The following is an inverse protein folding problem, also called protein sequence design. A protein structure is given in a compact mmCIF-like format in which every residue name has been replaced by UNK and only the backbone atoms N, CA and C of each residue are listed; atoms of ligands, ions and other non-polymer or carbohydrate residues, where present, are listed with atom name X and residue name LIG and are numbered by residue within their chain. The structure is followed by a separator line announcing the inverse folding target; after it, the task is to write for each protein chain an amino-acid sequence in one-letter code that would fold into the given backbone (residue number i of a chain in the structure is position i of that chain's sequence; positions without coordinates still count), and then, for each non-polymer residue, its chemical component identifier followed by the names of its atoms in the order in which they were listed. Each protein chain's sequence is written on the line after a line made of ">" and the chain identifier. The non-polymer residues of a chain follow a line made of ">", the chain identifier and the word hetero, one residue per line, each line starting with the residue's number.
data_IF_012211672683
#
_entry.id   IF_012211672683
#
_cell.length_a   1.000
_cell.length_b   1.000
_cell.length_c   1.000
_cell.angle_alpha   90.00
_cell.angle_beta   90.00
_cell.angle_gamma   90.00
#
_symmetry.space_group_name_H-M   'P 1'
#
loop_
_entity.id
_entity.type
_entity.pdbx_description
1 polymer ?
#
# COMPACT_ATOMS: atom_id res chain seq x y z
N UNK A 1 -105.18 40.67 20.75
CA UNK A 1 -104.69 39.11 20.96
C UNK A 1 -103.25 38.48 20.85
N UNK A 2 -102.51 38.40 21.72
CA UNK A 2 -101.12 38.09 21.32
C UNK A 2 -101.23 36.34 21.24
N UNK A 3 -100.81 35.84 20.17
CA UNK A 3 -100.88 34.12 20.24
C UNK A 3 -100.18 33.61 20.67
N UNK A 4 -100.24 32.11 21.17
CA UNK A 4 -99.39 31.75 21.64
C UNK A 4 -98.11 31.01 21.22
N UNK A 5 -98.38 30.92 19.57
CA UNK A 5 -97.06 30.73 18.50
C UNK A 5 -95.90 31.72 18.38
N UNK A 6 -96.66 33.14 18.60
CA UNK A 6 -95.95 34.30 19.07
C UNK A 6 -95.01 34.25 20.21
N UNK A 7 -95.58 34.23 21.64
CA UNK A 7 -95.07 33.81 23.00
C UNK A 7 -94.22 32.91 22.48
N UNK A 8 -94.12 31.20 21.94
CA UNK A 8 -93.06 30.82 22.22
C UNK A 8 -91.99 31.03 20.91
N UNK A 9 -91.95 31.64 19.88
CA UNK A 9 -91.21 32.46 19.27
C UNK A 9 -90.06 33.08 19.99
N UNK A 10 -90.86 34.30 20.79
CA UNK A 10 -90.34 35.21 21.31
C UNK A 10 -89.38 34.39 22.78
N UNK A 11 -89.80 33.72 22.92
CA UNK A 11 -89.32 32.59 24.72
C UNK A 11 -87.90 32.03 23.09
N UNK A 12 -88.01 31.22 22.30
CA UNK A 12 -86.97 31.04 22.11
C UNK A 12 -86.26 31.95 21.79
N UNK A 13 -86.43 33.14 21.20
CA UNK A 13 -85.29 34.47 20.90
C UNK A 13 -84.68 34.89 21.64
N UNK A 14 -85.26 34.83 22.89
CA UNK A 14 -84.74 35.30 24.10
C UNK A 14 -83.83 34.24 24.51
N UNK A 15 -83.87 33.21 24.59
CA UNK A 15 -82.99 32.32 25.38
C UNK A 15 -82.20 32.10 24.16
N UNK A 16 -82.13 32.15 22.68
CA UNK A 16 -80.77 32.29 21.70
C UNK A 16 -80.25 33.60 22.30
N UNK A 17 -80.63 34.76 22.43
CA UNK A 17 -80.02 36.01 23.20
C UNK A 17 -79.26 35.51 24.23
N UNK A 18 -79.80 34.91 24.95
CA UNK A 18 -78.90 34.78 26.55
C UNK A 18 -77.82 33.61 26.27
N UNK A 19 -78.15 32.59 25.27
CA UNK A 19 -77.13 31.35 25.00
C UNK A 19 -75.81 32.48 24.21
N UNK A 20 -75.94 33.18 23.30
CA UNK A 20 -75.55 34.13 22.86
C UNK A 20 -74.58 34.77 23.94
N UNK A 21 -75.08 35.74 24.51
CA UNK A 21 -74.57 36.26 26.04
C UNK A 21 -73.29 34.91 26.65
N UNK A 22 -73.70 34.38 26.87
CA UNK A 22 -73.28 33.39 27.87
C UNK A 22 -71.68 32.57 27.09
N UNK A 23 -72.06 32.76 25.86
CA UNK A 23 -71.24 31.62 24.63
C UNK A 23 -70.23 32.83 24.46
N UNK A 24 -70.08 34.21 24.54
CA UNK A 24 -69.32 35.32 24.06
C UNK A 24 -68.33 35.53 24.77
N UNK A 25 -68.91 35.61 26.33
CA UNK A 25 -68.21 35.99 28.00
C UNK A 25 -66.92 34.55 28.17
N UNK A 26 -67.59 33.00 27.58
CA UNK A 26 -66.60 32.32 27.53
C UNK A 26 -65.54 32.02 26.23
N UNK A 27 -66.17 32.42 25.08
CA UNK A 27 -65.22 32.77 23.22
C UNK A 27 -64.28 33.55 24.47
N UNK A 28 -64.59 35.78 24.95
CA UNK A 28 -63.83 36.24 25.37
C UNK A 28 -62.42 36.06 26.50
N UNK A 29 -63.42 35.25 27.70
CA UNK A 29 -62.44 35.20 28.80
C UNK A 29 -62.09 33.95 29.29
N UNK A 30 -62.61 32.98 28.57
CA UNK A 30 -62.62 31.68 29.42
C UNK A 30 -60.66 31.44 29.46
N UNK A 31 -60.23 30.38 30.22
CA UNK A 31 -58.80 29.86 29.95
C UNK A 31 -58.49 29.26 29.55
N UNK A 32 -59.60 28.08 28.78
CA UNK A 32 -59.53 27.36 28.24
C UNK A 32 -60.14 26.75 26.91
N UNK A 33 -60.29 25.67 26.99
CA UNK A 33 -61.55 24.84 25.93
C UNK A 33 -62.65 25.52 26.66
N UNK A 34 -64.04 25.79 25.69
CA UNK A 34 -65.29 26.33 26.02
C UNK A 34 -66.27 25.07 25.53
N UNK A 35 -67.56 25.01 25.78
CA UNK A 35 -68.56 24.56 25.08
C UNK A 35 -69.71 25.40 24.79
N UNK A 36 -69.54 25.65 23.02
CA UNK A 36 -71.14 27.07 23.06
C UNK A 36 -72.17 26.22 22.82
N UNK A 37 -73.07 26.80 22.98
CA UNK A 37 -74.26 26.11 22.86
C UNK A 37 -75.20 27.30 22.03
N UNK A 38 -75.40 26.69 21.11
CA UNK A 38 -76.61 27.13 20.06
C UNK A 38 -78.20 27.70 20.45
N UNK A 39 -78.91 28.06 20.13
CA UNK A 39 -80.44 28.42 20.18
C UNK A 39 -81.28 27.10 20.25
N UNK A 40 -80.82 26.29 19.20
CA UNK A 40 -81.70 25.01 18.74
C UNK A 40 -81.48 23.89 19.95
N UNK A 41 -80.20 24.01 21.17
CA UNK A 41 -80.04 23.44 22.35
C UNK A 41 -78.59 21.99 21.77
N UNK A 42 -78.45 22.67 20.44
CA UNK A 42 -77.13 21.95 20.53
C UNK A 42 -75.70 22.66 20.91
N UNK A 43 -74.61 21.64 21.28
CA UNK A 43 -73.66 22.37 21.65
C UNK A 43 -72.47 21.80 20.91
N UNK A 44 -71.67 22.18 20.69
CA UNK A 44 -70.13 22.09 20.15
C UNK A 44 -68.72 22.85 21.04
N UNK A 45 -67.78 21.86 21.47
CA UNK A 45 -66.63 22.08 22.22
C UNK A 45 -65.66 23.20 21.54
N UNK A 46 -64.75 23.96 21.74
CA UNK A 46 -63.91 24.92 20.93
C UNK A 46 -63.14 25.59 21.89
N UNK A 47 -61.65 25.93 21.62
CA UNK A 47 -61.16 26.81 22.54
C UNK A 47 -61.75 28.38 22.42
N UNK A 48 -61.35 29.07 23.64
CA UNK A 48 -61.64 30.36 23.91
C UNK A 48 -60.79 30.91 23.12
N UNK A 49 -60.56 32.47 22.95
CA UNK A 49 -59.76 33.19 22.36
C UNK A 49 -58.49 33.51 23.06
N UNK A 50 -58.82 33.34 24.36
CA UNK A 50 -57.50 33.57 25.17
C UNK A 50 -56.59 32.58 25.24
N UNK A 51 -57.25 31.42 25.45
CA UNK A 51 -56.63 29.70 25.14
C UNK A 51 -55.54 29.74 24.23
N UNK A 52 -56.25 30.13 23.26
CA UNK A 52 -55.03 30.57 21.77
C UNK A 52 -54.41 31.60 22.04
N UNK A 53 -54.59 32.51 22.38
CA UNK A 53 -53.63 33.70 22.39
C UNK A 53 -52.52 33.18 23.60
N UNK A 54 -52.59 32.25 24.55
CA UNK A 54 -51.83 32.29 25.43
C UNK A 54 -50.82 30.99 25.15
N UNK A 55 -51.56 30.05 24.03
CA UNK A 55 -51.06 28.52 23.70
C UNK A 55 -50.30 28.79 22.28
N UNK A 56 -50.46 30.42 21.81
CA UNK A 56 -50.20 30.35 19.86
C UNK A 56 -48.22 30.88 20.37
N UNK A 57 -47.72 29.94 19.54
CA UNK A 57 -46.25 30.33 19.32
C UNK A 57 -46.42 31.18 18.20
N UNK A 58 -45.81 32.52 18.85
CA UNK A 58 -45.75 33.83 18.50
C UNK A 58 -44.58 33.94 17.26
N UNK A 59 -45.18 33.41 16.29
CA UNK A 59 -43.24 33.72 15.32
C UNK A 59 -43.26 35.57 15.19
N UNK A 60 -41.77 35.60 15.59
CA UNK A 60 -41.40 36.67 15.51
C UNK A 60 -40.73 36.90 14.29
N UNK A 61 -40.91 37.79 13.31
CA UNK A 61 -40.46 37.98 12.09
C UNK A 61 -40.35 36.69 11.21
N UNK A 62 -41.16 36.32 11.41
CA UNK A 62 -42.20 34.80 10.17
C UNK A 62 -41.15 33.73 10.85
N UNK A 63 -40.48 33.60 11.76
CA UNK A 63 -40.01 32.17 12.33
C UNK A 63 -40.34 32.06 13.77
N UNK A 64 -40.48 30.86 14.34
CA UNK A 64 -40.64 30.18 15.53
C UNK A 64 -39.05 30.71 16.53
N UNK A 65 -38.96 31.14 17.35
CA UNK A 65 -38.05 31.40 18.06
C UNK A 65 -37.51 30.30 18.98
N UNK A 66 -36.34 29.98 19.36
CA UNK A 66 -35.56 28.92 19.96
C UNK A 66 -35.98 28.90 21.24
N UNK A 67 -36.24 29.98 22.17
CA UNK A 67 -37.28 29.36 23.27
C UNK A 67 -38.57 29.01 23.09
N UNK A 68 -39.34 28.87 21.89
CA UNK A 68 -40.03 27.88 21.63
C UNK A 68 -40.05 26.64 20.89
N UNK A 69 -38.78 26.37 20.86
CA UNK A 69 -38.49 25.31 20.19
C UNK A 69 -38.40 25.02 18.73
N UNK A 70 -38.49 26.29 18.14
CA UNK A 70 -37.75 26.70 16.83
C UNK A 70 -35.99 26.99 16.26
N UNK A 71 -36.14 26.69 15.44
CA UNK A 71 -34.37 27.88 15.05
C UNK A 71 -34.17 28.71 15.13
N UNK A 72 -35.47 29.56 14.97
CA UNK A 72 -35.30 31.20 14.87
C UNK A 72 -34.73 31.59 13.60
N UNK A 73 -34.47 31.04 12.41
CA UNK A 73 -34.04 30.78 11.01
C UNK A 73 -35.02 31.02 10.36
N UNK A 74 -34.95 31.56 9.32
CA UNK A 74 -35.94 31.60 8.25
C UNK A 74 -36.08 30.38 7.01
N UNK A 75 -34.76 30.44 7.14
CA UNK A 75 -33.93 28.60 6.39
C UNK A 75 -33.60 27.60 7.35
N UNK A 76 -34.80 26.96 7.84
CA UNK A 76 -34.19 26.39 9.30
C UNK A 76 -33.07 24.86 8.98
N UNK A 77 -33.21 24.61 7.62
CA UNK A 77 -32.16 23.49 7.19
C UNK A 77 -30.82 23.83 6.32
N UNK A 78 -29.87 23.49 6.47
CA UNK A 78 -28.50 23.75 5.86
C UNK A 78 -27.68 23.51 7.40
N UNK A 79 -26.24 23.94 6.66
CA UNK A 79 -25.16 23.60 7.99
C UNK A 79 -24.77 24.91 8.96
N UNK A 80 -25.54 25.87 8.85
CA UNK A 80 -25.38 27.26 9.61
C UNK A 80 -26.00 26.99 11.02
N UNK A 81 -24.98 27.21 12.22
CA UNK A 81 -25.46 27.52 13.40
C UNK A 81 -26.82 27.77 13.91
N UNK A 82 -27.40 27.13 14.58
CA UNK A 82 -28.89 26.92 15.21
C UNK A 82 -29.75 26.19 14.16
N UNK A 83 -29.43 25.42 13.23
CA UNK A 83 -30.53 24.85 12.12
C UNK A 83 -30.85 23.55 12.12
N UNK A 84 -31.51 22.75 11.39
CA UNK A 84 -32.01 21.71 11.91
C UNK A 84 -30.94 20.58 11.52
N UNK A 85 -29.92 21.40 10.68
CA UNK A 85 -28.71 20.32 9.90
C UNK A 85 -27.67 20.35 9.92
N UNK A 86 -27.17 21.61 11.28
CA UNK A 86 -25.84 21.92 11.62
C UNK A 86 -24.50 21.32 11.05
N UNK A 87 -24.56 19.84 9.94
CA UNK A 87 -23.23 19.28 9.94
C UNK A 87 -22.89 19.10 11.21
N UNK A 88 -23.11 18.94 12.61
CA UNK A 88 -22.60 18.66 13.69
C UNK A 88 -23.37 17.31 14.96
N UNK A 89 -24.36 16.89 13.64
CA UNK A 89 -24.48 15.70 14.07
C UNK A 89 -23.93 14.50 14.70
N UNK A 90 -24.30 14.00 16.26
CA UNK A 90 -23.19 13.67 16.98
C UNK A 90 -22.93 11.70 16.30
N UNK A 91 -24.35 11.28 15.27
CA UNK A 91 -24.47 10.55 14.71
C UNK A 91 -23.40 10.00 13.68
N UNK A 92 -22.51 11.32 12.74
CA UNK A 92 -21.80 11.59 11.86
C UNK A 92 -20.68 12.08 12.39
N UNK A 93 -20.33 12.22 13.31
CA UNK A 93 -18.88 12.61 14.31
C UNK A 93 -17.83 11.47 14.20
N UNK A 94 -18.04 10.34 12.55
CA UNK A 94 -17.24 9.02 13.16
C UNK A 94 -15.45 9.27 12.69
N UNK A 95 -15.45 10.80 12.02
CA UNK A 95 -14.10 11.17 12.00
C UNK A 95 -13.42 12.01 12.89
N UNK A 96 -13.95 12.27 13.52
CA UNK A 96 -13.94 13.46 14.82
C UNK A 96 -13.08 13.45 16.26
N UNK A 97 -12.44 12.21 16.41
CA UNK A 97 -11.49 11.90 17.13
C UNK A 97 -11.67 10.77 18.64
N UNK A 98 -12.73 9.94 18.31
CA UNK A 98 -13.10 8.89 19.35
C UNK A 98 -12.33 7.83 18.67
N UNK A 99 -12.00 6.94 19.32
CA UNK A 99 -11.51 5.54 19.04
C UNK A 99 -12.32 4.24 19.30
N UNK A 100 -12.41 3.57 18.11
CA UNK A 100 -13.23 2.74 18.31
C UNK A 100 -14.63 2.68 16.39
N UNK A 101 -14.58 3.06 15.86
CA UNK A 101 -14.99 2.86 14.34
C UNK A 101 -14.32 2.19 13.27
N UNK A 102 -15.32 0.94 13.06
CA UNK A 102 -14.46 0.55 11.38
C UNK A 102 -15.14 1.16 10.06
N UNK A 103 -14.44 1.89 8.85
CA UNK A 103 -14.98 2.50 7.88
C UNK A 103 -15.05 1.09 6.97
N UNK A 104 -16.59 0.75 6.62
CA UNK A 104 -17.08 -0.28 6.41
C UNK A 104 -16.99 -0.07 4.44
N UNK A 105 -17.01 1.08 4.08
CA UNK A 105 -17.19 1.19 2.55
C UNK A 105 -15.52 1.91 2.37
N UNK A 106 -15.35 2.17 0.81
CA UNK A 106 -14.37 2.95 0.36
C UNK A 106 -14.78 4.45 0.60
N UNK A 107 -13.65 4.90 1.22
CA UNK A 107 -13.13 6.06 1.67
C UNK A 107 -12.35 7.32 0.31
N UNK A 108 -12.50 8.24 0.01
CA UNK A 108 -11.70 8.94 -1.11
C UNK A 108 -12.16 10.39 -0.27
N UNK A 109 -10.47 11.48 -0.48
CA UNK A 109 -10.69 12.52 -0.08
C UNK A 109 -10.56 13.43 -1.40
N UNK A 110 -11.93 14.18 -1.29
CA UNK A 110 -12.19 15.74 -2.28
C UNK A 110 -11.20 16.47 -2.15
N UNK A 111 -10.51 16.92 -3.14
CA UNK A 111 -9.48 18.22 -3.06
C UNK A 111 -8.30 18.14 -2.44
N UNK A 112 -7.40 17.42 -3.55
CA UNK A 112 -5.73 16.70 -2.96
C UNK A 112 -5.68 18.24 -3.91
N UNK A 113 -4.77 19.50 -3.76
CA UNK A 113 -3.77 21.01 -3.57
C UNK A 113 -2.88 20.12 -4.55
N UNK A 114 -2.44 20.80 -6.00
CA UNK A 114 -1.45 20.28 -6.63
C UNK A 114 -0.01 20.01 -5.59
N UNK A 115 0.66 19.84 -5.08
CA UNK A 115 1.95 19.33 -4.51
C UNK A 115 1.67 19.31 -2.94
N UNK A 116 0.11 19.38 -2.88
CA UNK A 116 0.32 18.57 -1.29
C UNK A 116 0.65 17.33 -1.42
N UNK A 117 0.97 16.67 0.23
CA UNK A 117 0.98 15.39 0.30
C UNK A 117 -0.33 14.86 0.87
N UNK A 118 -0.88 13.82 0.39
CA UNK A 118 -1.81 13.00 0.52
C UNK A 118 -1.35 11.81 1.31
N UNK A 119 -1.41 12.01 2.65
CA UNK A 119 -1.46 10.69 3.22
C UNK A 119 -2.41 10.52 4.24
N UNK A 120 -2.82 9.28 4.10
CA UNK A 120 -3.62 8.80 4.93
C UNK A 120 -3.30 8.28 6.21
N UNK A 121 -3.63 9.71 7.41
CA UNK A 121 -2.51 9.29 8.01
C UNK A 121 -3.63 8.32 9.00
N UNK A 122 -3.88 7.10 9.64
CA UNK A 122 -3.93 6.65 9.95
C UNK A 122 -3.65 6.48 11.78
N UNK A 123 -3.29 7.77 12.43
CA UNK A 123 -3.08 7.94 13.87
C UNK A 123 -1.96 8.17 14.12
N UNK A 124 -1.30 8.88 15.12
CA UNK A 124 0.24 9.18 15.52
C UNK A 124 1.39 8.50 14.52
N UNK A 125 2.49 8.89 14.01
CA UNK A 125 3.35 8.50 14.01
C UNK A 125 4.11 7.59 14.20
N UNK A 126 3.83 7.34 15.23
CA UNK A 126 3.94 5.91 16.22
C UNK A 126 2.89 4.59 15.81
N UNK A 127 2.03 4.59 14.75
CA UNK A 127 1.33 3.57 15.04
C UNK A 127 0.30 3.32 14.13
N UNK A 128 1.18 3.45 13.17
CA UNK A 128 -0.40 3.46 11.14
C UNK A 128 1.02 2.96 10.14
N UNK A 129 -0.15 3.09 9.38
CA UNK A 129 0.07 2.81 8.01
C UNK A 129 0.30 4.19 7.34
N UNK A 130 1.83 4.12 6.97
CA UNK A 130 2.20 5.23 6.36
C UNK A 130 2.01 5.59 5.03
N UNK A 131 1.30 5.74 4.25
CA UNK A 131 1.33 5.92 2.71
C UNK A 131 2.04 7.83 2.15
N UNK A 132 3.06 7.76 1.44
CA UNK A 132 3.12 9.00 0.76
C UNK A 132 2.94 9.27 -0.69
N UNK A 133 3.06 10.05 -1.15
CA UNK A 133 3.23 10.12 -2.74
C UNK A 133 4.41 11.37 -2.30
N UNK A 134 5.80 11.65 -2.64
CA UNK A 134 5.97 13.00 -2.72
C UNK A 134 6.45 13.46 -4.56
N UNK A 135 5.02 14.12 -4.56
CA UNK A 135 5.53 15.00 -6.12
C UNK A 135 6.53 16.04 -5.72
N UNK A 136 7.60 15.87 -5.96
CA UNK A 136 8.49 17.47 -5.92
C UNK A 136 8.32 18.21 -7.46
N UNK A 137 7.56 19.73 -7.27
CA UNK A 137 7.42 20.24 -8.36
C UNK A 137 8.50 20.48 -8.84
N UNK A 138 8.94 20.55 -10.11
CA UNK A 138 10.11 21.10 -11.12
C UNK A 138 11.55 20.33 -11.10
N UNK A 139 11.73 18.74 -10.55
CA UNK A 139 12.26 17.89 -10.65
C UNK A 139 12.18 16.70 -11.22
N UNK A 140 11.29 16.15 -11.34
CA UNK A 140 10.88 15.03 -12.29
C UNK A 140 10.73 13.75 -11.26
N UNK A 141 10.86 13.79 -10.03
CA UNK A 141 10.65 13.31 -8.86
C UNK A 141 9.46 12.63 -8.30
N UNK A 142 9.54 11.71 -8.47
CA UNK A 142 8.12 10.55 -7.89
C UNK A 142 8.35 9.55 -6.74
N UNK A 143 8.03 9.91 -5.72
CA UNK A 143 8.55 9.06 -4.30
C UNK A 143 7.36 8.33 -4.06
N UNK A 144 6.87 7.32 -4.20
CA UNK A 144 6.28 6.62 -3.27
C UNK A 144 6.68 6.37 -1.84
N UNK A 145 6.44 6.12 -0.96
CA UNK A 145 6.69 5.53 -0.07
C UNK A 145 5.63 5.12 0.79
N UNK A 146 6.02 3.58 1.53
CA UNK A 146 4.94 3.18 2.65
C UNK A 146 5.72 2.76 3.55
N UNK A 147 5.39 2.73 4.61
CA UNK A 147 5.71 1.97 6.21
C UNK A 147 4.75 1.83 6.52
N UNK A 148 4.85 0.40 7.31
CA UNK A 148 3.83 -0.39 8.18
C UNK A 148 4.44 -0.84 9.15
N UNK A 149 4.09 -0.85 10.49
CA UNK A 149 4.41 -0.61 11.80
C UNK A 149 3.53 -1.72 12.43
N UNK A 150 4.65 -2.80 12.68
CA UNK A 150 4.19 -4.26 12.96
C UNK A 150 4.01 -3.82 14.77
N UNK A 151 2.71 -4.96 15.02
CA UNK A 151 2.90 -5.40 16.55
C UNK A 151 2.11 -6.58 16.86
N UNK A 152 3.20 -7.23 18.05
CA UNK A 152 2.24 -8.03 18.48
C UNK A 152 2.18 -8.50 19.94
N UNK A 153 1.27 -8.79 20.85
CA UNK A 153 1.07 -8.77 22.49
C UNK A 153 2.80 -8.79 22.79
N UNK A 154 3.29 -7.64 23.60
CA UNK A 154 3.88 -7.27 24.27
C UNK A 154 5.01 -6.89 23.76
N UNK A 155 5.40 -6.98 22.24
CA UNK A 155 6.56 -6.69 21.44
C UNK A 155 6.23 -6.17 20.63
N UNK A 156 7.53 -5.07 20.32
CA UNK A 156 7.75 -4.09 18.74
C UNK A 156 7.96 -4.90 17.88
N UNK A 157 7.25 -5.61 16.89
CA UNK A 157 7.57 -6.10 15.60
C UNK A 157 8.49 -5.65 14.31
N UNK A 158 8.91 -4.08 14.79
CA UNK A 158 10.24 -3.20 14.19
C UNK A 158 8.24 -2.47 12.76
N UNK A 159 9.51 -1.50 11.90
CA UNK A 159 8.79 -1.19 10.53
C UNK A 159 8.89 -2.00 9.13
N UNK A 160 8.25 -2.43 8.56
CA UNK A 160 8.44 -2.65 7.24
C UNK A 160 8.31 -1.41 5.88
N UNK A 161 9.30 -0.55 5.41
CA UNK A 161 8.94 0.63 4.44
C UNK A 161 9.17 -0.37 2.95
N UNK A 162 8.55 -0.09 2.02
CA UNK A 162 8.72 0.05 0.62
C UNK A 162 8.69 1.36 0.36
N UNK A 163 9.64 1.14 -0.59
CA UNK A 163 9.72 2.61 -1.54
C UNK A 163 10.30 2.14 -2.88
N UNK A 164 9.76 3.67 -3.82
CA UNK A 164 10.12 3.20 -5.15
C UNK A 164 10.89 4.72 -5.53
N UNK A 165 12.18 4.98 -5.86
CA UNK A 165 12.71 6.44 -6.31
C UNK A 165 12.30 6.35 -7.62
N UNK A 166 11.49 6.77 -8.30
CA UNK A 166 11.15 7.04 -9.92
C UNK A 166 11.85 8.71 -10.43
N UNK A 167 12.80 8.38 -10.72
CA UNK A 167 13.49 9.34 -11.28
C UNK A 167 13.80 9.18 -13.13
N UNK A 168 13.79 9.86 -13.84
CA UNK A 168 14.34 9.54 -15.04
C UNK A 168 15.44 8.99 -15.40
N UNK A 169 16.46 9.77 -14.40
CA UNK A 169 17.85 9.19 -14.52
C UNK A 169 18.43 8.17 -13.64
N UNK A 170 17.38 7.59 -12.51
CA UNK A 170 17.89 6.95 -11.65
C UNK A 170 16.42 5.77 -10.78
N UNK A 171 16.15 5.15 -11.40
CA UNK A 171 15.16 4.42 -11.05
C UNK A 171 15.22 3.13 -10.06
N UNK A 172 14.85 3.09 -8.51
CA UNK A 172 15.58 2.41 -7.69
C UNK A 172 14.25 1.90 -6.94
N UNK A 173 14.10 0.75 -6.61
CA UNK A 173 13.44 0.01 -5.90
C UNK A 173 13.89 -0.39 -4.48
N UNK A 174 13.37 -0.39 -3.22
CA UNK A 174 14.40 -0.43 -1.70
C UNK A 174 12.97 -0.92 -1.12
N UNK A 175 13.45 -1.67 -0.46
CA UNK A 175 12.83 -2.74 0.48
C UNK A 175 13.45 -2.41 1.69
N UNK A 176 13.10 -2.20 2.81
CA UNK A 176 13.91 -1.93 4.47
C UNK A 176 12.73 -2.47 5.56
N UNK A 177 13.77 -3.23 6.52
CA UNK A 177 13.29 -3.87 7.96
C UNK A 177 13.99 -2.85 8.69
N UNK A 178 13.26 -2.28 10.01
CA UNK A 178 13.65 -2.00 11.53
C UNK A 178 12.75 -2.57 12.49
N UNK A 179 13.94 -3.28 13.34
CA UNK A 179 13.38 -4.09 14.11
C UNK A 179 13.56 -3.08 15.40
N UNK A 180 14.21 -1.47 15.39
CA UNK A 180 14.03 -0.69 16.52
C UNK A 180 13.44 0.58 16.36
N UNK A 181 13.11 1.87 16.59
CA UNK A 181 12.76 3.17 16.47
C UNK A 181 14.10 3.40 16.25
N UNK A 182 14.76 3.95 15.24
CA UNK A 182 16.12 4.80 15.39
C UNK A 182 16.87 4.10 14.51
N UNK A 183 16.90 3.23 14.98
CA UNK A 183 18.20 1.83 13.84
C UNK A 183 18.32 2.03 12.53
N UNK A 184 19.40 2.16 11.92
CA UNK A 184 19.51 1.93 10.59
C UNK A 184 18.78 0.36 9.97
N UNK A 185 18.17 0.51 9.03
CA UNK A 185 17.35 -0.50 8.60
C UNK A 185 18.06 -1.23 7.72
N UNK A 186 17.81 -2.84 7.72
CA UNK A 186 18.26 -3.87 6.79
C UNK A 186 17.46 -3.31 5.57
N UNK A 187 18.37 -3.34 4.40
CA UNK A 187 18.17 -2.42 3.25
C UNK A 187 18.09 -3.75 2.49
N UNK A 188 17.28 -3.81 1.38
CA UNK A 188 17.32 -4.44 -0.25
C UNK A 188 16.96 -3.30 -1.06
N UNK A 189 18.18 -3.07 -2.15
CA UNK A 189 17.58 -2.40 -3.37
C UNK A 189 18.30 -2.64 -4.46
N UNK A 190 17.12 -2.57 -5.39
CA UNK A 190 17.28 -2.76 -6.73
C UNK A 190 17.59 -1.25 -7.63
N UNK A 191 18.83 -1.41 -8.46
CA UNK A 191 18.96 0.35 -8.90
C UNK A 191 18.21 -0.03 -10.64
N UNK A 192 17.39 0.43 -11.39
CA UNK A 192 16.83 0.02 -12.42
C UNK A 192 18.06 0.96 -13.67
N UNK A 193 18.99 1.44 -13.07
CA UNK A 193 19.53 2.42 -14.21
C UNK A 193 21.17 1.21 -14.54
N UNK A 194 21.80 0.29 -13.44
CA UNK A 194 22.78 -0.27 -13.60
C UNK A 194 22.48 -1.44 -13.62
N UNK A 195 21.52 -1.91 -12.93
CA UNK A 195 20.73 -3.15 -12.77
C UNK A 195 21.47 -3.93 -11.21
N UNK A 196 22.14 -3.28 -10.38
CA UNK A 196 22.76 -3.77 -9.71
C UNK A 196 21.48 -3.86 -8.30
N UNK A 197 21.66 -5.42 -7.53
CA UNK A 197 21.21 -5.21 -6.49
C UNK A 197 22.31 -5.21 -5.71
N UNK A 198 21.90 -4.63 -4.10
CA UNK A 198 21.96 -4.54 -2.93
C UNK A 198 21.52 -4.91 -1.67
N UNK A 199 22.48 -5.76 -0.77
CA UNK A 199 21.82 -5.94 0.51
C UNK A 199 22.43 -4.78 1.56
N UNK A 200 22.09 -4.94 2.66
CA UNK A 200 23.02 -4.09 4.38
C UNK A 200 24.26 -5.20 4.60
N UNK A 201 24.05 -6.69 3.97
CA UNK A 201 25.08 -7.49 4.61
C UNK A 201 25.26 -8.25 2.90
N UNK A 202 26.09 -9.48 3.08
CA UNK A 202 26.33 -10.12 2.09
C UNK A 202 25.01 -11.26 1.72
N UNK A 203 24.74 -11.56 0.27
CA UNK A 203 24.08 -12.46 -0.18
C UNK A 203 25.09 -13.76 0.02
N UNK A 204 24.07 -14.98 0.39
CA UNK A 204 24.09 -16.29 0.86
C UNK A 204 23.80 -16.68 -0.16
N UNK A 205 24.60 -17.95 -0.84
CA UNK A 205 24.19 -18.88 -1.68
C UNK A 205 23.00 -19.79 -0.56
N UNK A 206 22.09 -20.39 -1.18
CA UNK A 206 21.46 -21.66 -0.15
C UNK A 206 22.33 -22.37 0.35
N UNK A 207 21.46 -23.08 1.45
CA UNK A 207 22.47 -24.41 1.89
C UNK A 207 23.17 -25.10 0.94
N UNK A 208 24.53 -25.44 1.38
CA UNK A 208 25.79 -26.41 0.77
C UNK A 208 26.59 -27.01 1.78
N UNK A 209 25.94 -28.45 2.13
CA UNK A 209 26.67 -29.43 2.65
C UNK A 209 26.07 -30.64 1.98
N UNK A 210 27.43 -31.54 1.97
CA UNK A 210 26.68 -32.89 1.44
C UNK A 210 25.34 -33.49 2.62
N UNK A 211 25.09 -33.01 4.05
CA UNK A 211 24.11 -33.72 4.13
C UNK A 211 22.63 -33.29 3.53
N UNK A 212 22.85 -32.38 2.46
CA UNK A 212 21.43 -32.17 1.77
C UNK A 212 21.29 -32.52 0.91
N UNK A 213 22.58 -33.22 -0.05
CA UNK A 213 22.89 -33.67 -1.32
C UNK A 213 22.84 -34.42 -1.61
N UNK A 214 22.73 -35.55 -2.55
CA UNK A 214 22.88 -37.15 -2.17
C UNK A 214 23.11 -37.02 -4.18
N UNK A 215 24.04 -38.19 -4.78
CA UNK A 215 24.75 -38.19 -5.55
C UNK A 215 25.46 -37.29 -5.70
N UNK A 216 26.31 -37.31 -5.10
CA UNK A 216 27.46 -36.31 -4.99
C UNK A 216 28.51 -36.96 -5.77
N UNK A 217 29.15 -36.12 -6.96
CA UNK A 217 30.29 -37.00 -7.92
C UNK A 217 31.17 -35.53 -7.98
N UNK A 218 32.50 -35.67 -8.38
CA UNK A 218 33.21 -34.86 -9.15
C UNK A 218 33.04 -34.77 -10.43
N UNK A 219 33.48 -33.43 -11.23
CA UNK A 219 33.35 -32.83 -11.91
C UNK A 219 34.21 -34.06 -12.97
N UNK A 220 33.87 -35.15 -14.38
CA UNK A 220 34.71 -35.44 -15.00
C UNK A 220 35.18 -34.94 -16.11
N UNK A 221 36.63 -34.87 -16.85
CA UNK A 221 37.07 -34.46 -17.96
C UNK A 221 36.59 -33.11 -17.84
N UNK A 222 36.98 -31.86 -16.70
CA UNK A 222 37.05 -30.36 -16.75
C UNK A 222 37.56 -29.62 -17.67
N UNK A 223 38.39 -30.06 -18.11
CA UNK A 223 39.33 -29.02 -19.13
C UNK A 223 38.78 -29.15 -20.22
N UNK A 224 38.21 -30.40 -21.17
CA UNK A 224 37.45 -30.77 -22.21
C UNK A 224 36.32 -29.57 -21.71
N UNK A 225 35.62 -29.95 -21.08
CA UNK A 225 34.57 -28.68 -20.54
C UNK A 225 34.89 -27.77 -21.00
N UNK A 226 36.20 -27.15 -20.44
CA UNK A 226 36.41 -25.55 -20.05
C UNK A 226 36.79 -25.26 -21.95
N UNK A 227 37.39 -26.34 -22.62
CA UNK A 227 37.37 -25.78 -23.94
C UNK A 227 36.38 -25.45 -24.99
N UNK A 228 35.25 -26.25 -24.47
CA UNK A 228 33.67 -26.49 -25.06
C UNK A 228 33.18 -25.15 -24.51
N UNK A 229 33.17 -24.14 -23.38
CA UNK A 229 32.86 -23.66 -22.69
C UNK A 229 33.09 -22.38 -23.50
N UNK A 230 32.42 -20.91 -24.47
CA UNK A 230 32.99 -20.01 -25.12
C UNK A 230 33.01 -18.91 -24.23
N UNK A 231 34.49 -18.23 -23.91
CA UNK A 231 34.90 -16.70 -23.08
C UNK A 231 34.84 -15.72 -24.50
N UNK A 232 33.90 -15.05 -24.48
CA UNK A 232 34.29 -13.72 -25.16
C UNK A 232 33.64 -12.15 -24.74
N UNK A 233 33.72 -11.44 -25.67
CA UNK A 233 33.35 -10.03 -25.18
C UNK A 233 31.88 -10.37 -25.95
N UNK A 234 31.12 -9.30 -26.27
CA UNK A 234 29.83 -9.18 -26.93
C UNK A 234 29.20 -7.73 -27.07
N UNK A 235 28.39 -7.72 -27.65
CA UNK A 235 27.35 -6.49 -28.10
C UNK A 235 26.11 -6.79 -27.89
N UNK A 236 24.97 -6.97 -26.84
CA UNK A 236 23.73 -7.15 -26.74
C UNK A 236 22.96 -6.44 -28.35
N UNK A 237 22.06 -7.63 -28.79
CA UNK A 237 21.39 -7.19 -29.79
C UNK A 237 19.54 -7.20 -29.30
N UNK A 238 19.49 -7.22 -28.12
CA UNK A 238 18.06 -7.17 -27.39
C UNK A 238 17.21 -5.78 -27.58
N UNK A 239 16.30 -5.26 -27.91
CA UNK A 239 15.43 -4.41 -27.94
C UNK A 239 15.76 -3.21 -27.26
N UNK A 240 15.65 -3.43 -25.77
CA UNK A 240 16.10 -2.79 -24.44
C UNK A 240 17.24 -2.10 -24.39
N UNK A 241 18.54 -3.11 -25.12
CA UNK A 241 19.57 -2.90 -24.47
C UNK A 241 21.18 -2.73 -25.72
N UNK A 242 20.49 -2.47 -27.11
CA UNK A 242 21.09 -2.60 -28.32
C UNK A 242 22.26 -2.00 -28.04
N UNK A 243 23.50 -2.83 -28.52
CA UNK A 243 24.92 -2.39 -28.20
C UNK A 243 25.75 -2.22 -27.29
N UNK A 244 24.96 -2.33 -26.05
CA UNK A 244 25.46 -2.21 -25.02
C UNK A 244 26.64 -3.59 -24.53
N UNK A 245 27.72 -3.17 -24.13
CA UNK A 245 29.02 -4.06 -24.11
C UNK A 245 29.19 -5.16 -23.06
N UNK A 246 29.15 -6.48 -23.41
CA UNK A 246 29.39 -7.16 -22.60
C UNK A 246 30.58 -8.12 -22.38
N UNK A 247 31.00 -9.04 -21.59
CA UNK A 247 32.31 -9.90 -20.98
C UNK A 247 31.98 -11.00 -20.55
N UNK A 248 32.48 -12.33 -20.71
CA UNK A 248 32.04 -13.69 -19.62
C UNK A 248 31.79 -15.11 -20.86
N UNK A 249 31.11 -15.52 -20.47
CA UNK A 249 30.88 -17.09 -21.11
C UNK A 249 29.61 -17.38 -22.45
N UNK A 250 29.85 -17.68 -23.41
CA UNK A 250 28.05 -18.37 -23.85
C UNK A 250 27.18 -19.34 -22.82
N UNK A 251 26.23 -19.00 -23.01
CA UNK A 251 25.50 -20.38 -22.35
C UNK A 251 25.35 -21.82 -22.94
N UNK A 252 25.70 -22.01 -24.72
CA UNK A 252 25.53 -23.01 -25.58
C UNK A 252 26.25 -24.34 -24.78
N UNK A 253 27.92 -23.28 -24.81
CA UNK A 253 28.97 -24.36 -24.82
C UNK A 253 28.57 -25.19 -22.77
N UNK A 254 28.02 -24.40 -22.14
CA UNK A 254 27.51 -24.84 -20.51
C UNK A 254 26.90 -25.40 -21.01
N UNK A 255 25.89 -25.58 -21.74
CA UNK A 255 24.62 -26.89 -21.52
C UNK A 255 25.00 -27.64 -22.29
N UNK A 256 25.65 -27.59 -23.22
CA UNK A 256 25.87 -28.82 -23.91
C UNK A 256 26.69 -30.09 -22.91
N UNK A 257 27.56 -29.80 -21.90
CA UNK A 257 28.51 -30.27 -21.30
C UNK A 257 27.51 -30.66 -20.38
N UNK A 258 26.93 -29.67 -19.52
CA UNK A 258 25.82 -30.02 -18.42
C UNK A 258 24.37 -29.65 -19.19
N UNK A 259 23.41 -30.12 -19.31
CA UNK A 259 22.48 -30.02 -19.96
C UNK A 259 21.07 -29.74 -18.92
N UNK A 260 21.04 -30.29 -17.39
CA UNK A 260 20.69 -30.40 -16.62
C UNK A 260 20.44 -29.29 -15.76
N UNK A 261 21.85 -28.39 -15.83
CA UNK A 261 22.25 -27.37 -15.32
C UNK A 261 21.50 -25.88 -16.24
N UNK A 262 20.50 -26.06 -17.48
CA UNK A 262 19.88 -24.75 -18.54
C UNK A 262 19.08 -24.14 -17.61
N UNK A 263 19.85 -22.91 -17.84
CA UNK A 263 18.53 -21.87 -17.16
C UNK A 263 18.63 -20.82 -18.36
N UNK A 264 17.52 -20.56 -18.39
CA UNK A 264 16.62 -19.41 -19.65
C UNK A 264 15.88 -18.46 -18.76
N UNK A 265 16.50 -17.12 -19.39
CA UNK A 265 15.66 -15.47 -19.27
C UNK A 265 14.65 -15.31 -19.59
N UNK A 266 13.56 -16.34 -20.07
CA UNK A 266 12.04 -15.90 -21.01
C UNK A 266 12.61 -15.84 -21.83
N UNK A 267 11.82 -15.48 -22.62
CA UNK A 267 11.08 -15.02 -23.84
C UNK A 267 11.93 -13.50 -24.02
N UNK A 268 12.87 -13.10 -25.05
CA UNK A 268 14.03 -11.96 -25.94
C UNK A 268 13.79 -11.50 -26.65
N UNK A 269 13.14 -10.34 -26.89
CA UNK A 269 13.05 -9.53 -28.25
C UNK A 269 13.96 -8.77 -28.60
N UNK A 270 14.65 -8.99 -29.70
CA UNK A 270 15.46 -8.40 -30.66
C UNK A 270 14.73 -6.73 -31.33
N UNK A 271 16.60 -6.47 -31.50
CA UNK A 271 16.22 -5.50 -32.05
C UNK A 271 15.36 -4.89 -33.36
N UNK A 272 15.35 -6.25 -33.86
CA UNK A 272 14.78 -6.51 -35.11
C UNK A 272 13.36 -6.90 -35.27
N UNK A 273 12.66 -6.84 -33.96
CA UNK A 273 11.43 -7.21 -33.66
C UNK A 273 11.23 -8.91 -33.27
N UNK A 274 12.35 -9.71 -33.60
CA UNK A 274 12.06 -11.07 -33.47
C UNK A 274 12.21 -11.35 -32.25
N UNK A 275 11.96 -12.76 -31.79
CA UNK A 275 11.67 -13.09 -30.41
C UNK A 275 12.31 -14.07 -29.99
N UNK A 276 13.47 -14.36 -29.76
CA UNK A 276 14.35 -15.88 -29.17
C UNK A 276 13.60 -16.12 -27.65
N UNK A 277 12.41 -17.62 -27.85
CA UNK A 277 11.88 -18.36 -27.48
C UNK A 277 12.69 -18.73 -26.08
N UNK A 278 12.76 -18.65 -24.71
CA UNK A 278 13.58 -19.49 -24.15
C UNK A 278 15.49 -18.85 -23.86
N UNK A 279 15.47 -17.53 -23.78
CA UNK A 279 16.75 -17.46 -24.32
C UNK A 279 17.83 -17.69 -22.95
N UNK A 280 18.84 -18.63 -23.61
CA UNK A 280 19.64 -19.30 -22.74
C UNK A 280 20.29 -18.31 -21.67
N UNK A 281 20.40 -18.83 -20.46
CA UNK A 281 21.09 -17.68 -19.47
C UNK A 281 22.20 -18.63 -18.70
N UNK A 282 23.20 -17.64 -18.11
CA UNK A 282 24.24 -18.43 -17.00
C UNK A 282 23.64 -18.15 -15.81
N UNK A 283 23.84 -18.82 -14.64
CA UNK A 283 23.53 -18.37 -12.94
C UNK A 283 24.91 -17.45 -12.87
N UNK A 284 24.27 -16.04 -12.42
CA UNK A 284 25.27 -14.91 -12.08
C UNK A 284 25.62 -15.44 -10.77
N UNK A 285 26.96 -14.91 -10.64
CA UNK A 285 27.65 -14.81 -9.26
C UNK A 285 28.67 -15.86 -9.11
N UNK A 286 29.27 -16.34 -7.72
CA UNK A 286 30.56 -17.26 -7.78
C UNK A 286 30.10 -18.77 -6.96
N UNK A 287 28.75 -18.84 -7.97
CA UNK A 287 28.40 -20.10 -7.68
C UNK A 287 27.70 -20.64 -9.47
N UNK A 288 27.50 -22.37 -9.01
CA UNK A 288 26.96 -22.51 -10.49
C UNK A 288 27.93 -23.31 -11.30
N UNK A 289 27.70 -24.03 -12.47
CA UNK A 289 28.51 -25.14 -13.31
C UNK A 289 29.83 -24.63 -13.61
N UNK A 290 29.78 -23.14 -13.88
CA UNK A 290 31.38 -22.46 -14.20
C UNK A 290 32.22 -22.47 -13.27
N UNK A 291 32.09 -21.97 -11.96
CA UNK A 291 32.67 -21.79 -11.12
C UNK A 291 33.10 -23.43 -10.57
N UNK A 292 32.11 -24.11 -10.77
CA UNK A 292 32.43 -25.62 -10.34
C UNK A 292 33.37 -26.47 -11.86
N UNK A 293 33.12 -26.26 -12.94
CA UNK A 293 34.03 -26.37 -14.05
C UNK A 293 35.45 -26.08 -13.71
N UNK A 294 35.54 -24.50 -13.71
CA UNK A 294 37.07 -24.04 -13.15
C UNK A 294 37.59 -24.22 -12.01
N UNK A 295 37.08 -24.44 -10.86
CA UNK A 295 37.25 -25.03 -9.94
C UNK A 295 38.25 -26.55 -10.46
N UNK A 296 37.49 -27.45 -10.82
CA UNK A 296 38.00 -28.74 -10.68
C UNK A 296 38.82 -28.68 -12.35
N UNK A 297 38.82 -27.78 -12.68
CA UNK A 297 40.20 -27.51 -14.07
C UNK A 297 41.06 -27.22 -13.44
N UNK A 298 41.23 -26.23 -12.28
CA UNK A 298 42.28 -25.99 -11.78
C UNK A 298 42.80 -27.19 -10.53
N UNK A 299 41.94 -27.63 -9.85
CA UNK A 299 42.60 -29.06 -9.32
C UNK A 299 43.47 -30.04 -10.21
N UNK A 300 42.76 -30.21 -11.48
CA UNK A 300 43.33 -30.85 -12.18
C UNK A 300 45.13 -30.40 -13.24
N UNK A 301 45.02 -29.26 -12.82
CA UNK A 301 46.27 -28.14 -13.06
C UNK A 301 47.26 -28.73 -12.13
N UNK A 302 46.98 -28.64 -10.80
CA UNK A 302 47.57 -28.42 -9.99
C UNK A 302 48.30 -29.92 -9.81
N UNK A 303 47.30 -31.42 -9.52
CA UNK A 303 47.90 -32.44 -10.16
C UNK A 303 49.01 -32.70 -10.94
N UNK A 304 48.42 -32.10 -12.33
CA UNK A 304 49.85 -32.39 -13.46
C UNK A 304 51.01 -31.75 -13.13
N UNK A 305 50.96 -30.81 -12.57
CA UNK A 305 51.99 -29.35 -12.11
C UNK A 305 52.99 -30.20 -10.90
N UNK A 306 52.38 -31.28 -10.14
CA UNK A 306 52.72 -31.74 -9.26
C UNK A 306 53.86 -33.11 -9.53
N UNK A 307 52.69 -33.76 -10.59
CA UNK A 307 53.33 -34.74 -11.01
C UNK A 307 55.12 -34.62 -12.54
N UNK A 308 54.66 -33.50 -12.92
CA UNK A 308 55.95 -32.82 -13.72
C UNK A 308 56.83 -31.97 -12.76
N UNK A 309 56.70 -31.75 -12.03
CA UNK A 309 57.65 -31.16 -10.70
C UNK A 309 58.46 -32.83 -10.08
N UNK A 310 57.60 -33.79 -10.03
CA UNK A 310 58.20 -35.04 -9.63
C UNK A 310 59.24 -35.83 -11.17
N UNK A 311 58.66 -35.81 -12.08
CA UNK A 311 59.29 -35.99 -13.25
C UNK A 311 60.75 -34.94 -13.15
N UNK A 312 61.16 -34.24 -13.16
CA UNK A 312 61.78 -32.96 -13.21
C UNK A 312 63.00 -33.59 -11.92
N UNK A 313 62.35 -33.43 -11.05
CA UNK A 313 63.48 -34.13 -9.93
C UNK A 313 63.86 -35.25 -10.15
N UNK A 314 63.52 -36.27 -10.41
CA UNK A 314 64.43 -37.50 -10.89
C UNK A 314 65.30 -37.30 -11.82
N UNK A 315 64.90 -36.88 -13.09
CA UNK A 315 65.80 -36.54 -14.51
C UNK A 315 67.18 -35.61 -13.75
N UNK A 316 66.90 -34.88 -12.51
CA UNK A 316 67.78 -33.92 -12.34
C UNK A 316 69.05 -35.20 -11.46
N UNK A 317 68.36 -36.06 -11.04
CA UNK A 317 68.93 -37.04 -9.99
C UNK A 317 69.70 -37.54 -11.06
N UNK A 318 69.25 -38.64 -12.14
CA UNK A 318 69.38 -39.69 -13.00
C UNK A 318 70.83 -37.96 -13.77
N UNK A 319 70.55 -37.16 -13.82
CA UNK A 319 71.65 -36.69 -14.88
C UNK A 319 72.94 -36.27 -13.90
N UNK A 320 72.51 -35.97 -12.52
CA UNK A 320 73.44 -35.69 -11.61
C UNK A 320 74.41 -37.25 -11.81
N UNK A 321 73.62 -38.49 -11.49
CA UNK A 321 74.67 -40.25 -11.83
C UNK A 321 75.14 -40.38 -13.31
N UNK A 322 74.44 -39.47 -13.74
CA UNK A 322 75.34 -39.68 -15.22
C UNK A 322 76.35 -38.91 -15.47
N UNK A 323 76.51 -37.60 -14.79
CA UNK A 323 77.27 -36.58 -15.12
C UNK A 323 78.41 -37.57 -13.96
N UNK A 324 78.75 -38.17 -12.92
CA UNK A 324 79.77 -38.91 -13.02
C UNK A 324 80.10 -40.16 -13.48
N UNK A 325 79.29 -40.92 -13.98
CA UNK A 325 79.14 -42.25 -14.28
C UNK A 325 80.29 -41.42 -15.77
N UNK A 326 80.25 -40.44 -16.71
CA UNK A 326 81.16 -39.39 -17.62
C UNK A 326 82.07 -39.26 -17.29
N UNK A 327 82.46 -38.27 -15.67
CA UNK A 327 83.48 -38.11 -15.03
C UNK A 327 84.48 -39.08 -15.04
N UNK A 328 84.02 -40.25 -14.44
CA UNK A 328 85.05 -41.68 -14.13
C UNK A 328 85.46 -42.37 -15.87
N UNK A 329 84.61 -42.04 -17.09
CA UNK A 329 85.09 -42.35 -17.85
C UNK A 329 86.26 -41.76 -18.55
N UNK A 330 86.32 -40.41 -18.40
CA UNK A 330 87.07 -39.40 -19.37
C UNK A 330 88.36 -39.04 -18.13
N UNK A 331 88.55 -39.88 -16.88
CA UNK A 331 89.50 -39.85 -16.24
C UNK A 331 90.61 -41.03 -16.70
N UNK A 332 89.77 -41.87 -17.46
CA UNK A 332 91.22 -43.35 -17.46
C UNK A 332 91.58 -42.78 -18.95
#
# INVERSE_FOLDING_TARGET
>A
MVTAALVTQSAEALRGLNYDKQNWQQVFSAPGMITVKLPDGSSFPGPSWKYLSDNMVTKVDGVVPKAQGGTGLSSPFGAGSGSFCEGNDIRLNTIGGKSGGQITSPFGKVNSLPGSFDSLYAGNRNYGLYQEQMNVPGAGYLYPHSSFKLYWPGNYGGVFTWSAWANSNNPEYVLSWTYEAGTTPHMWRFNGTNGNATATGNWVNGGSTVKIKEKVEDIQNPRETMRIIRACTWRLKTKNADGRFGIGVLAEGLYEAYPEAKVTAGDIELRDGTVVKDALSVQAGDSGVLAAVHHATIISLMDENEAQQKEINQMKEDMAALKKIVEQLTAR
#
